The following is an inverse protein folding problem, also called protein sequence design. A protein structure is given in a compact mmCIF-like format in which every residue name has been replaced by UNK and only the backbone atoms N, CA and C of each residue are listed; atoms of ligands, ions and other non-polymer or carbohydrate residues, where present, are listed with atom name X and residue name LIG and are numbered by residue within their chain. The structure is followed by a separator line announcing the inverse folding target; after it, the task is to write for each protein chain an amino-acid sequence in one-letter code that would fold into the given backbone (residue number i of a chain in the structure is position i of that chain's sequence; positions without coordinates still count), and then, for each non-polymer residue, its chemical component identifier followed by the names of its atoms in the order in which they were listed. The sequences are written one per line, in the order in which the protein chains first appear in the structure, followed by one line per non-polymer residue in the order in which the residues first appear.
data_IF_973254072992
#
_entry.id   IF_973254072992
#
_cell.length_a   1.000
_cell.length_b   1.000
_cell.length_c   1.000
_cell.angle_alpha   90.00
_cell.angle_beta   90.00
_cell.angle_gamma   90.00
#
_symmetry.space_group_name_H-M   'P 1'
#
loop_
_entity.id
_entity.type
_entity.pdbx_description
1 polymer ?
#
# COMPACT_ATOMS: atom_id res chain seq x y z
N UNK A 1 5.97 11.40 -13.25
CA UNK A 1 7.31 12.65 -12.68
C UNK A 1 7.48 11.96 -11.34
N UNK A 2 9.09 12.21 -10.95
CA UNK A 2 9.30 12.06 -9.53
C UNK A 2 9.12 12.46 -8.65
N UNK A 3 8.68 12.67 -7.62
CA UNK A 3 8.15 13.37 -6.67
C UNK A 3 8.80 12.95 -4.89
N UNK A 4 9.46 14.03 -4.61
CA UNK A 4 10.23 13.80 -3.05
C UNK A 4 9.14 14.71 -2.07
N UNK A 5 8.91 13.24 -1.18
CA UNK A 5 8.02 13.85 0.22
C UNK A 5 8.79 13.49 1.39
N UNK A 6 8.13 13.90 2.57
CA UNK A 6 8.82 14.16 3.56
C UNK A 6 7.63 13.27 4.48
N UNK A 7 7.38 12.20 4.54
CA UNK A 7 6.56 11.70 5.19
C UNK A 7 6.30 12.15 6.45
N UNK A 8 5.28 12.80 6.98
CA UNK A 8 5.11 13.13 9.04
C UNK A 8 4.43 11.63 9.20
N UNK A 9 4.54 10.53 9.71
CA UNK A 9 3.81 9.32 10.56
C UNK A 9 3.94 9.46 11.96
N UNK A 10 3.02 9.10 12.62
CA UNK A 10 3.18 9.07 14.21
C UNK A 10 4.55 8.41 14.21
N UNK A 11 4.72 7.18 14.01
CA UNK A 11 6.17 6.52 14.41
C UNK A 11 6.97 7.63 14.38
N UNK A 12 7.22 8.22 13.40
CA UNK A 12 8.44 9.61 12.89
C UNK A 12 8.41 10.40 13.79
N UNK A 13 7.08 10.76 14.59
CA UNK A 13 7.03 11.42 15.46
C UNK A 13 7.13 11.32 16.57
N UNK A 14 6.81 10.02 17.24
CA UNK A 14 7.01 9.58 18.45
C UNK A 14 8.66 9.40 18.20
N UNK A 15 9.61 8.76 17.64
CA UNK A 15 10.53 8.57 17.05
C UNK A 15 11.12 10.70 17.43
N UNK A 16 11.31 11.12 17.00
CA UNK A 16 11.49 12.71 17.30
C UNK A 16 11.35 13.00 18.07
N UNK A 17 10.58 13.24 19.05
CA UNK A 17 9.99 13.32 20.54
C UNK A 17 10.88 12.73 21.53
N UNK A 18 11.08 11.56 21.24
CA UNK A 18 11.90 10.75 22.20
C UNK A 18 13.67 11.44 21.85
N UNK A 19 13.83 11.69 20.47
CA UNK A 19 15.26 11.77 20.23
C UNK A 19 14.96 13.58 20.64
N UNK A 20 14.29 14.21 21.00
CA UNK A 20 14.20 15.65 20.78
C UNK A 20 14.64 15.64 22.40
N UNK A 21 13.93 14.97 23.31
CA UNK A 21 14.19 14.71 24.87
C UNK A 21 15.23 14.30 25.12
N UNK A 22 16.11 13.53 24.80
CA UNK A 22 17.55 12.73 25.04
C UNK A 22 18.77 14.13 24.54
N UNK A 23 17.97 15.25 23.73
CA UNK A 23 19.57 15.74 23.42
C UNK A 23 19.81 16.60 24.81
N UNK A 24 20.89 16.88 25.02
CA UNK A 24 21.47 17.63 25.70
C UNK A 24 21.61 19.34 25.32
N UNK A 25 21.00 20.44 25.91
CA UNK A 25 20.80 21.81 25.90
C UNK A 25 22.03 22.42 26.50
N UNK A 26 22.58 21.58 27.58
CA UNK A 26 23.83 22.53 28.18
C UNK A 26 24.48 23.28 27.78
N UNK A 27 24.57 23.47 26.42
CA UNK A 27 25.50 24.40 25.44
C UNK A 27 24.93 25.82 25.60
N UNK A 28 23.43 25.71 25.56
CA UNK A 28 23.01 27.21 25.37
C UNK A 28 23.06 28.10 26.47
N UNK A 29 23.90 27.68 27.44
CA UNK A 29 24.24 28.41 28.91
C UNK A 29 25.56 28.85 29.16
N UNK A 30 26.15 28.67 27.45
CA UNK A 30 27.89 28.49 28.01
C UNK A 30 28.03 29.47 27.43
N UNK A 31 28.85 30.79 28.74
CA UNK A 31 29.23 32.08 28.14
C UNK A 31 30.12 32.00 27.82
N UNK A 32 31.11 31.01 27.25
CA UNK A 32 32.61 30.85 25.99
C UNK A 32 31.85 31.07 24.44
N UNK A 33 31.10 30.72 24.51
CA UNK A 33 30.41 30.45 22.87
C UNK A 33 29.69 31.86 22.51
N UNK A 34 30.00 32.31 21.31
CA UNK A 34 29.21 33.51 20.76
C UNK A 34 27.92 32.63 20.40
N UNK A 35 26.84 33.70 20.39
CA UNK A 35 25.41 33.78 19.96
C UNK A 35 24.95 32.80 18.64
N UNK A 36 26.05 33.03 17.74
CA UNK A 36 25.80 32.37 16.45
C UNK A 36 26.26 31.32 16.15
N UNK A 37 26.94 30.33 16.59
CA UNK A 37 27.32 29.23 16.61
C UNK A 37 26.84 28.10 17.80
N UNK A 38 26.21 29.02 18.87
CA UNK A 38 25.10 28.56 19.35
C UNK A 38 23.34 28.33 18.47
N UNK A 39 23.29 29.23 17.95
CA UNK A 39 22.04 29.01 16.67
C UNK A 39 22.34 28.31 15.53
N UNK A 40 23.92 27.65 14.93
CA UNK A 40 24.37 27.22 14.72
C UNK A 40 24.03 25.73 14.77
N UNK A 41 24.37 24.81 16.11
CA UNK A 41 25.06 24.18 16.63
C UNK A 41 23.09 23.57 16.89
N UNK A 42 22.42 24.82 17.18
CA UNK A 42 20.72 24.06 17.44
C UNK A 42 20.23 24.08 16.42
N UNK A 43 20.32 24.46 15.14
CA UNK A 43 19.47 24.48 13.91
C UNK A 43 20.10 22.86 13.28
N UNK A 44 21.36 22.66 13.52
CA UNK A 44 21.69 21.44 13.28
C UNK A 44 21.45 20.14 13.95
N UNK A 45 21.14 20.27 15.33
CA UNK A 45 20.81 19.50 16.41
C UNK A 45 19.12 18.79 15.44
N UNK A 46 18.47 20.21 15.34
CA UNK A 46 17.32 20.09 15.01
C UNK A 46 17.17 19.46 13.60
N UNK A 47 17.72 19.62 12.99
CA UNK A 47 17.68 19.24 10.97
C UNK A 47 18.35 18.02 10.74
N UNK A 48 19.33 17.73 11.71
CA UNK A 48 19.65 16.23 11.45
C UNK A 48 18.46 14.89 12.61
N UNK A 49 18.49 15.37 13.27
CA UNK A 49 17.03 14.97 13.96
C UNK A 49 15.74 14.46 13.05
N UNK A 50 15.53 15.88 12.79
CA UNK A 50 14.51 15.74 11.31
C UNK A 50 14.74 14.57 10.55
N UNK A 51 16.09 14.74 9.95
CA UNK A 51 16.54 13.83 8.67
C UNK A 51 16.32 12.54 8.96
N UNK A 52 17.06 12.38 10.45
CA UNK A 52 16.95 10.73 10.34
C UNK A 52 15.37 10.08 11.13
N UNK A 53 14.52 10.85 11.79
CA UNK A 53 13.25 10.80 11.88
C UNK A 53 12.16 10.26 10.94
N UNK A 54 12.29 11.30 10.15
CA UNK A 54 11.38 11.78 9.11
C UNK A 54 12.34 11.51 7.40
N UNK A 55 12.44 10.62 7.20
CA UNK A 55 13.17 10.13 6.43
C UNK A 55 12.44 10.82 4.34
N UNK A 56 13.24 11.58 3.52
CA UNK A 56 12.74 11.89 2.71
C UNK A 56 12.49 10.48 1.68
N UNK A 57 11.18 10.50 1.20
CA UNK A 57 11.09 9.40 0.58
C UNK A 57 10.97 9.57 -1.11
N UNK A 58 11.01 9.28 -1.71
CA UNK A 58 10.71 9.36 -3.42
C UNK A 58 9.68 8.21 -4.04
N UNK A 59 8.86 8.94 -4.77
CA UNK A 59 7.43 7.78 -5.14
C UNK A 59 8.00 8.31 -6.62
N UNK A 60 7.64 7.28 -7.22
CA UNK A 60 7.70 7.68 -9.23
C UNK A 60 5.87 7.92 -8.79
N UNK A 61 5.45 9.15 -9.28
CA UNK A 61 4.02 9.92 -9.72
C UNK A 61 4.03 9.47 -11.46
N UNK A 62 2.84 8.56 -11.56
CA UNK A 62 2.16 7.82 -12.48
C UNK A 62 1.03 8.95 -12.64
N UNK A 63 1.60 9.45 -13.76
CA UNK A 63 0.92 10.58 -14.53
C UNK A 63 -0.40 10.07 -15.71
N UNK A 64 -1.44 9.35 -15.06
CA UNK A 64 -2.71 8.84 -15.83
C UNK A 64 -2.48 7.20 -15.64
N UNK A 65 -3.59 6.72 -14.40
CA UNK A 65 -4.19 6.20 -14.90
C UNK A 65 -5.40 6.71 -14.40
N UNK A 66 -6.59 7.20 -15.76
CA UNK A 66 -7.12 7.99 -15.17
C UNK A 66 -8.64 7.15 -14.75
N UNK A 67 -8.41 5.55 -14.73
CA UNK A 67 -9.16 5.05 -14.33
C UNK A 67 -8.39 4.16 -13.41
N UNK A 68 -8.47 4.25 -12.17
CA UNK A 68 -7.98 3.62 -11.01
C UNK A 68 -8.83 3.03 -10.43
N UNK A 69 -9.47 2.10 -11.05
CA UNK A 69 -10.22 1.20 -10.55
C UNK A 69 -10.20 0.71 -9.05
N UNK A 70 -10.92 1.52 -8.22
CA UNK A 70 -11.11 1.17 -6.50
C UNK A 70 -11.42 0.14 -6.32
N UNK A 71 -10.54 -1.10 -6.09
CA UNK A 71 -11.25 -2.45 -5.35
C UNK A 71 -10.48 -3.34 -4.50
N UNK A 72 -10.03 -2.16 -4.03
CA UNK A 72 -9.56 -2.22 -2.08
C UNK A 72 -10.36 -1.78 -1.08
N UNK A 73 -11.09 -2.61 -0.31
CA UNK A 73 -11.91 -1.34 0.39
C UNK A 73 -11.64 -2.08 1.72
N UNK A 74 -12.54 -1.16 2.65
CA UNK A 74 -12.00 -1.07 3.85
C UNK A 74 -12.18 -2.59 4.65
N UNK A 75 -12.86 -3.76 4.41
CA UNK A 75 -13.18 -4.80 4.66
C UNK A 75 -12.06 -5.72 4.17
N UNK A 76 -11.18 -5.52 2.98
CA UNK A 76 -10.27 -6.44 2.84
C UNK A 76 -8.80 -5.35 3.54
N UNK A 77 -8.83 -4.43 3.90
CA UNK A 77 -8.01 -3.60 5.11
C UNK A 77 -8.05 -3.98 6.22
N UNK A 78 -9.48 -4.50 6.90
CA UNK A 78 -9.46 -5.19 7.87
C UNK A 78 -8.93 -6.84 7.97
N UNK A 79 -9.23 -7.08 6.89
CA UNK A 79 -8.70 -8.72 6.91
C UNK A 79 -7.61 -8.88 6.59
N UNK A 80 -6.53 -7.70 6.03
CA UNK A 80 -4.68 -7.78 6.11
C UNK A 80 -4.41 -7.62 7.15
N UNK A 81 -4.81 -6.63 8.30
CA UNK A 81 -5.00 -6.09 9.28
C UNK A 81 -5.19 -7.30 10.50
N UNK A 82 -6.12 -7.99 10.46
CA UNK A 82 -6.30 -9.57 10.91
C UNK A 82 -5.18 -10.46 10.72
N UNK A 83 -4.61 -10.66 9.64
CA UNK A 83 -3.66 -11.59 9.27
C UNK A 83 -2.39 -11.54 9.85
N UNK A 84 -2.07 -10.23 9.56
CA UNK A 84 -0.83 -9.85 10.42
C UNK A 84 -0.78 -9.68 11.80
N UNK A 85 -1.79 -9.55 12.70
CA UNK A 85 -2.21 -10.18 14.07
C UNK A 85 -1.84 -11.20 14.47
N UNK A 86 -2.84 -12.27 13.75
CA UNK A 86 -2.93 -13.75 13.90
C UNK A 86 -1.33 -14.37 13.67
N UNK A 87 -0.91 -13.65 12.58
CA UNK A 87 0.72 -13.74 12.06
C UNK A 87 1.56 -13.97 13.28
N UNK A 88 1.31 -12.75 14.21
CA UNK A 88 1.84 -11.68 15.21
C UNK A 88 1.74 -12.81 16.07
N UNK A 89 0.78 -13.21 16.33
CA UNK A 89 0.29 -14.32 17.72
C UNK A 89 1.19 -15.55 17.37
N UNK A 90 0.49 -16.13 16.12
CA UNK A 90 1.64 -17.62 15.89
C UNK A 90 3.33 -17.39 16.17
N UNK A 91 3.58 -16.16 15.92
CA UNK A 91 5.07 -16.11 15.90
C UNK A 91 5.67 -15.85 17.50
N UNK A 92 4.64 -15.47 18.22
CA UNK A 92 5.43 -15.09 19.66
C UNK A 92 4.31 -16.32 20.49
N UNK A 93 3.46 -16.91 20.45
CA UNK A 93 3.22 -18.09 21.07
C UNK A 93 1.90 -19.16 20.01
N UNK A 94 3.31 -20.19 19.45
CA UNK A 94 2.61 -20.92 18.44
C UNK A 94 1.25 -22.06 19.02
N UNK A 95 1.16 -22.00 20.05
CA UNK A 95 -0.04 -22.84 20.81
C UNK A 95 -1.23 -22.33 20.66
N UNK A 96 -1.54 -21.10 20.75
CA UNK A 96 -2.80 -19.98 20.70
C UNK A 96 -3.41 -20.01 19.46
N UNK A 97 -2.49 -20.15 17.73
CA UNK A 97 -3.30 -20.17 17.30
C UNK A 97 -2.24 -21.22 16.08
N UNK A 98 -2.99 -22.33 15.39
CA UNK A 98 -2.13 -23.16 14.56
C UNK A 98 -1.61 -22.25 12.94
N UNK A 99 -0.75 -22.86 12.58
CA UNK A 99 -0.41 -22.49 11.27
C UNK A 99 -1.35 -22.95 10.03
N UNK A 100 -2.58 -24.26 10.92
CA UNK A 100 -3.24 -24.27 9.76
C UNK A 100 -4.63 -23.47 10.14
N UNK A 101 -4.77 -22.76 10.79
CA UNK A 101 -5.78 -21.84 10.69
C UNK A 101 -5.85 -20.12 10.30
N UNK A 102 -3.72 -20.22 10.35
CA UNK A 102 -3.34 -18.94 9.47
C UNK A 102 -3.71 -19.08 7.73
N UNK A 103 -3.43 -20.39 7.23
CA UNK A 103 -3.16 -21.07 6.13
C UNK A 103 -4.74 -21.15 5.38
N UNK A 104 -5.79 -21.07 6.55
CA UNK A 104 -6.96 -21.53 6.00
C UNK A 104 -7.33 -19.78 6.06
N UNK A 105 -7.18 -18.74 6.31
CA UNK A 105 -7.25 -17.31 6.43
C UNK A 105 -6.62 -16.42 5.59
N UNK A 106 -5.28 -16.95 5.51
CA UNK A 106 -4.65 -16.63 3.94
C UNK A 106 -5.43 -17.12 3.02
N UNK A 107 -5.92 -18.14 2.76
CA UNK A 107 -6.64 -18.68 1.53
C UNK A 107 -7.77 -18.00 1.17
N UNK A 108 -8.80 -17.91 2.29
CA UNK A 108 -10.01 -16.92 2.68
C UNK A 108 -9.55 -15.19 1.71
N UNK A 109 -8.79 -14.53 2.47
CA UNK A 109 -7.79 -13.46 1.88
C UNK A 109 -7.59 -13.07 0.41
N UNK A 110 -7.06 -14.20 -0.12
CA UNK A 110 -6.60 -14.10 -1.41
C UNK A 110 -7.87 -14.72 -2.11
N UNK A 111 -9.04 -15.39 -1.50
CA UNK A 111 -10.16 -15.78 -2.54
C UNK A 111 -10.96 -13.90 -2.58
N UNK A 112 -10.90 -13.47 -1.46
CA UNK A 112 -11.56 -12.77 -1.50
C UNK A 112 -11.17 -11.35 -2.13
N UNK A 113 -9.84 -11.10 -2.29
CA UNK A 113 -8.91 -10.38 -3.34
C UNK A 113 -9.49 -10.73 -4.78
N UNK A 114 -9.39 -11.64 -5.30
CA UNK A 114 -9.92 -12.18 -6.29
C UNK A 114 -11.43 -11.60 -6.72
N UNK A 115 -12.43 -11.70 -5.98
CA UNK A 115 -13.93 -11.72 -5.89
C UNK A 115 -13.54 -10.16 -6.05
N UNK A 116 -13.32 -9.82 -5.33
CA UNK A 116 -13.35 -7.83 -5.43
C UNK A 116 -12.48 -7.21 -6.42
N UNK A 117 -11.63 -7.86 -7.21
CA UNK A 117 -11.25 -7.52 -8.00
C UNK A 117 -11.88 -7.62 -9.49
N UNK A 118 -12.56 -8.75 -9.59
CA UNK A 118 -13.14 -9.19 -10.66
C UNK A 118 -14.86 -8.04 -10.94
N UNK A 119 -14.99 -8.58 -9.67
CA UNK A 119 -16.35 -7.22 -9.26
C UNK A 119 -16.23 -6.31 -9.86
N UNK A 120 -14.64 -5.31 -9.27
CA UNK A 120 -14.54 -4.07 -9.34
C UNK A 120 -14.56 -3.99 -11.46
N UNK A 121 -13.59 -4.61 -11.81
CA UNK A 121 -13.30 -4.80 -13.40
C UNK A 121 -14.50 -4.77 -14.23
N UNK A 122 -15.84 -5.79 -13.59
CA UNK A 122 -17.16 -6.21 -14.03
C UNK A 122 -18.08 -4.67 -13.88
N UNK A 123 -17.25 -4.00 -13.06
CA UNK A 123 -18.08 -2.79 -12.38
C UNK A 123 -17.61 -2.05 -13.58
N UNK A 124 -16.53 -1.23 -13.90
CA UNK A 124 -16.36 -0.79 -14.89
C UNK A 124 -16.38 -1.10 -15.56
N UNK A 125 -16.35 -1.91 -16.71
CA UNK A 125 -16.63 -2.35 -18.49
C UNK A 125 -18.48 -1.97 -17.84
N UNK A 126 -19.20 -2.38 -16.70
CA UNK A 126 -20.77 -2.26 -16.81
C UNK A 126 -21.24 -0.69 -17.00
N UNK A 127 -20.33 -0.01 -16.29
CA UNK A 127 -20.54 1.93 -16.38
C UNK A 127 -19.76 2.40 -17.49
N UNK A 128 -19.19 1.88 -18.25
CA UNK A 128 -18.56 2.66 -19.45
C UNK A 128 -19.03 2.44 -20.81
N UNK A 129 -19.71 3.79 -21.03
CA UNK A 129 -20.14 4.35 -22.12
C UNK A 129 -20.01 3.66 -23.63
N UNK A 130 -19.02 3.14 -23.81
CA UNK A 130 -17.74 1.92 -24.44
C UNK A 130 -17.44 0.89 -23.92
N UNK A 131 -18.10 0.07 -23.51
CA UNK A 131 -17.87 -1.61 -23.18
C UNK A 131 -16.69 -2.03 -23.66
N UNK A 132 -16.65 -2.18 -25.05
CA UNK A 132 -15.47 -2.66 -26.15
C UNK A 132 -14.43 -2.04 -25.57
N UNK A 133 -14.07 -0.58 -25.72
CA UNK A 133 -12.77 0.37 -25.51
C UNK A 133 -12.57 -0.19 -23.92
N UNK A 134 -13.37 -0.23 -22.78
CA UNK A 134 -13.25 -0.24 -21.27
C UNK A 134 -12.68 -1.17 -21.44
N UNK A 135 -12.83 -2.34 -21.72
CA UNK A 135 -12.49 -4.26 -22.12
C UNK A 135 -10.62 -3.59 -22.62
N UNK A 136 -10.55 -3.18 -23.94
CA UNK A 136 -9.24 -3.21 -24.38
C UNK A 136 -8.83 -2.34 -23.35
N UNK A 137 -9.37 -1.04 -22.90
CA UNK A 137 -8.25 -0.48 -21.80
C UNK A 137 -7.54 -1.46 -20.31
N UNK A 138 -8.37 -2.74 -20.05
CA UNK A 138 -8.24 -4.09 -18.83
C UNK A 138 -7.26 -4.50 -19.61
N UNK A 139 -7.46 -5.26 -20.87
CA UNK A 139 -6.59 -5.90 -21.61
C UNK A 139 -4.51 -5.12 -21.73
N UNK A 140 -4.83 -3.99 -21.82
CA UNK A 140 -3.66 -3.12 -22.43
C UNK A 140 -2.63 -3.10 -20.90
N UNK A 141 -2.85 -2.98 -19.84
CA UNK A 141 -2.46 -2.57 -18.35
C UNK A 141 -1.26 -3.33 -18.17
N UNK A 142 0.07 -2.82 -18.49
CA UNK A 142 1.37 -4.17 -18.81
C UNK A 142 0.98 -4.13 -16.99
N UNK A 143 0.96 -5.55 -16.61
CA UNK A 143 1.60 -6.27 -15.22
C UNK A 143 0.42 -6.93 -14.56
N UNK A 144 -1.29 -6.71 -14.73
CA UNK A 144 -2.28 -7.42 -14.55
C UNK A 144 -1.89 -9.08 -15.35
N UNK A 145 -1.47 -10.06 -15.13
CA UNK A 145 -1.50 -11.71 -15.74
C UNK A 145 -3.12 -11.63 -15.81
N UNK A 146 -2.78 -12.03 -16.77
CA UNK A 146 -4.45 -12.05 -17.46
C UNK A 146 -4.91 -13.94 -17.01
N UNK A 147 -4.52 -14.78 -16.32
CA UNK A 147 -4.49 -15.79 -15.51
C UNK A 147 -5.63 -15.71 -14.77
N UNK A 148 -5.88 -14.32 -14.05
CA UNK A 148 -7.49 -14.28 -13.62
C UNK A 148 -8.30 -13.64 -14.29
N UNK A 149 -8.39 -14.20 -15.19
CA UNK A 149 -10.12 -13.57 -15.99
C UNK A 149 -10.91 -15.11 -17.04
N UNK A 150 -9.46 -15.64 -17.10
CA UNK A 150 -9.63 -17.41 -18.01
C UNK A 150 -10.15 -18.02 -17.71
N UNK A 151 -10.68 -18.26 -16.31
CA UNK A 151 -11.27 -19.43 -15.29
C UNK A 151 -12.47 -19.19 -15.61
N UNK A 152 -13.52 -18.57 -16.34
CA UNK A 152 -14.99 -18.68 -16.00
C UNK A 152 -15.52 -18.39 -17.53
N UNK A 153 -14.97 -18.45 -18.76
CA UNK A 153 -15.46 -18.43 -20.39
C UNK A 153 -15.59 -19.22 -21.09
N UNK A 154 -14.61 -20.55 -21.52
CA UNK A 154 -14.12 -21.03 -21.73
C UNK A 154 -15.06 -22.31 -21.91
N UNK A 155 -15.85 -22.47 -22.28
CA UNK A 155 -16.88 -23.89 -21.92
C UNK A 155 -18.84 -23.57 -22.53
N UNK A 156 -18.91 -22.28 -23.59
CA UNK A 156 -20.07 -22.56 -23.86
C UNK A 156 -20.14 -21.68 -25.30
N UNK A 157 -19.19 -21.41 -26.23
CA UNK A 157 -19.15 -21.00 -27.17
C UNK A 157 -18.90 -21.85 -28.56
N UNK A 158 -18.92 -23.38 -28.36
CA UNK A 158 -17.97 -23.56 -29.37
C UNK A 158 -18.93 -25.00 -29.30
N UNK A 159 -20.76 -24.88 -29.80
CA UNK A 159 -21.66 -25.76 -30.34
C UNK A 159 -22.62 -24.76 -30.52
N UNK A 160 -22.83 -23.97 -31.64
CA UNK A 160 -24.22 -24.10 -32.29
C UNK A 160 -23.66 -23.57 -33.88
N UNK A 161 -23.92 -24.49 -34.85
CA UNK A 161 -25.01 -25.23 -35.80
C UNK A 161 -24.76 -23.61 -36.85
N UNK A 162 -24.04 -24.09 -37.58
CA UNK A 162 -24.23 -24.46 -39.38
C UNK A 162 -25.76 -24.31 -39.26
N UNK A 163 -26.05 -23.13 -40.70
CA UNK A 163 -27.01 -23.50 -41.83
C UNK A 163 -26.56 -22.48 -43.02
N UNK A 164 -26.59 -23.92 -44.01
CA UNK A 164 -26.55 -23.63 -45.60
C UNK A 164 -27.54 -22.06 -45.72
N UNK A 165 -26.78 -21.46 -46.75
CA UNK A 165 -27.66 -21.32 -48.37
C UNK A 165 -26.24 -20.73 -48.89
#
# INVERSE_FOLDING_TARGET
KRINYRPVTDEGLFKLYSKIETVDWIFLSDISLPLTTKLERFMNILTNNIAECLPIKSRLVSEGCRNKINWFDHELAHMRETLELITQINKDNPQVVSKKEINVFKSKYRSEIRIRKKNAHDKYIRRASDKQAAMWNLIQVPGESLKTLCGAYVSNLFVVGLCSH
#
